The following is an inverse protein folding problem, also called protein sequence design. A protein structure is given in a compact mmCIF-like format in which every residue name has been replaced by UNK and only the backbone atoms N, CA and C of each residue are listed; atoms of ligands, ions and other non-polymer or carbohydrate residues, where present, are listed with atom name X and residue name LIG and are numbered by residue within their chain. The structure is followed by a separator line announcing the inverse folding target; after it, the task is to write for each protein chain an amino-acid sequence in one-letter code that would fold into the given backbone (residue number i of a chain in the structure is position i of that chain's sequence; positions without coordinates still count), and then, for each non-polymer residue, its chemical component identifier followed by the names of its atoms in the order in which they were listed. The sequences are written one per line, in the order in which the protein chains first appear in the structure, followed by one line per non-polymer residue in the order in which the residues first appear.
data_IF_354666734529
#
_entry.id   IF_354666734529
#
_cell.length_a   1.000
_cell.length_b   1.000
_cell.length_c   1.000
_cell.angle_alpha   90.00
_cell.angle_beta   90.00
_cell.angle_gamma   90.00
#
_symmetry.space_group_name_H-M   'P 1'
#
loop_
_entity.id
_entity.type
_entity.pdbx_description
1 polymer ?
#
# COMPACT_ATOMS: atom_id res chain seq x y z
N UNK A 1 15.02 5.98 -10.12
CA UNK A 1 13.51 5.85 -9.82
C UNK A 1 14.01 4.20 -9.26
N UNK A 2 13.08 3.74 -8.22
CA UNK A 2 12.96 2.10 -8.08
C UNK A 2 11.20 2.31 -8.83
N UNK A 3 11.20 1.16 -9.87
CA UNK A 3 10.25 0.82 -10.19
C UNK A 3 9.41 0.16 -9.18
N UNK A 4 8.01 -0.01 -9.36
CA UNK A 4 7.87 -0.93 -8.40
C UNK A 4 7.43 -2.03 -9.10
N UNK A 5 8.04 -3.39 -8.63
CA UNK A 5 8.11 -4.34 -9.59
C UNK A 5 7.45 -5.80 -8.13
N UNK A 6 6.18 -5.98 -9.08
CA UNK A 6 5.49 -7.27 -8.67
C UNK A 6 5.71 -9.08 -9.30
N UNK A 7 6.31 -9.78 -8.93
CA UNK A 7 6.66 -10.43 -9.34
C UNK A 7 6.02 -11.81 -8.68
N UNK A 8 5.35 -12.95 -9.63
CA UNK A 8 4.21 -14.48 -9.47
C UNK A 8 4.47 -14.73 -10.66
N UNK A 9 4.54 -16.53 -9.62
CA UNK A 9 4.33 -17.58 -10.38
C UNK A 9 3.12 -17.95 -11.00
N UNK A 10 2.50 -18.28 -11.81
CA UNK A 10 1.48 -18.47 -12.75
C UNK A 10 0.98 -19.61 -13.49
N UNK A 11 0.29 -20.77 -13.22
CA UNK A 11 0.12 -21.94 -13.93
C UNK A 11 -1.58 -21.86 -14.64
N UNK A 12 -1.61 -22.01 -15.39
CA UNK A 12 -3.20 -21.93 -16.05
C UNK A 12 -3.61 -23.40 -16.79
N UNK A 13 -4.44 -24.01 -16.38
CA UNK A 13 -4.76 -25.38 -16.99
C UNK A 13 -6.52 -25.23 -17.53
N UNK A 14 -6.87 -25.84 -18.48
CA UNK A 14 -8.02 -25.80 -19.37
C UNK A 14 -8.32 -27.06 -18.47
N UNK A 15 -7.75 -28.05 -18.49
CA UNK A 15 -8.64 -29.02 -17.51
C UNK A 15 -8.76 -29.71 -16.25
N UNK A 16 -7.31 -28.97 -15.60
CA UNK A 16 -7.31 -29.53 -14.14
C UNK A 16 -8.20 -28.19 -13.18
N UNK A 17 -8.93 -28.74 -12.53
CA UNK A 17 -9.23 -28.11 -10.98
C UNK A 17 -7.82 -27.65 -10.52
N UNK A 18 -8.63 -25.99 -9.44
CA UNK A 18 -7.13 -25.52 -8.73
C UNK A 18 -7.02 -26.70 -7.69
N UNK A 19 -7.81 -27.14 -7.32
CA UNK A 19 -6.90 -28.18 -6.03
C UNK A 19 -6.04 -29.41 -6.53
N UNK A 20 -6.45 -29.63 -7.72
CA UNK A 20 -5.64 -30.70 -8.43
C UNK A 20 -4.35 -29.90 -9.08
N UNK A 21 -4.05 -28.43 -9.34
CA UNK A 21 -3.12 -28.08 -9.17
C UNK A 21 -2.26 -27.61 -8.29
N UNK A 22 -3.04 -27.36 -7.26
CA UNK A 22 -2.53 -27.13 -5.66
C UNK A 22 -1.59 -28.79 -5.30
N UNK A 23 -2.25 -30.21 -5.39
CA UNK A 23 -2.43 -30.98 -5.09
C UNK A 23 -0.57 -31.92 -6.22
N UNK A 24 -1.01 -31.50 -7.38
CA UNK A 24 0.26 -31.12 -8.48
C UNK A 24 1.27 -30.31 -8.21
N UNK A 25 1.13 -29.66 -7.93
CA UNK A 25 2.54 -28.46 -7.14
C UNK A 25 2.88 -29.00 -6.03
N UNK A 26 2.52 -29.30 -4.78
CA UNK A 26 2.86 -29.77 -3.35
C UNK A 26 2.91 -28.63 -2.80
N UNK A 27 1.99 -27.35 -3.42
CA UNK A 27 1.72 -26.15 -2.88
C UNK A 27 0.74 -25.28 -3.03
N UNK A 28 0.11 -24.43 -1.92
CA UNK A 28 -1.09 -23.76 -2.01
C UNK A 28 -1.00 -22.73 -2.77
N UNK A 29 -2.20 -22.65 -3.56
CA UNK A 29 -2.27 -21.34 -4.63
C UNK A 29 -2.23 -20.18 -3.43
N UNK A 30 -1.98 -18.72 -3.17
CA UNK A 30 -2.33 -17.29 -2.88
C UNK A 30 -3.15 -17.18 -3.41
N UNK A 31 -3.42 -17.07 -4.55
CA UNK A 31 -4.55 -16.90 -5.45
C UNK A 31 -5.12 -17.78 -6.35
N UNK A 32 -6.23 -18.25 -6.42
CA UNK A 32 -6.57 -18.72 -7.60
C UNK A 32 -7.83 -19.27 -8.09
N UNK A 33 -8.13 -18.95 -8.64
CA UNK A 33 -9.64 -20.21 -9.08
C UNK A 33 -9.54 -21.27 -9.99
N UNK A 34 -10.80 -22.16 -10.41
CA UNK A 34 -11.59 -23.00 -10.94
C UNK A 34 -12.00 -22.43 -12.16
N UNK A 35 -11.68 -23.71 -13.50
CA UNK A 35 -12.53 -23.22 -14.02
C UNK A 35 -13.99 -23.34 -14.20
N UNK A 36 -15.09 -22.65 -14.34
CA UNK A 36 -16.01 -22.50 -14.22
C UNK A 36 -16.50 -21.72 -13.06
N UNK A 37 -15.74 -21.11 -12.32
CA UNK A 37 -16.04 -20.13 -11.05
C UNK A 37 -16.35 -19.17 -11.51
N UNK A 38 -17.67 -18.47 -10.96
CA UNK A 38 -18.35 -17.48 -11.44
C UNK A 38 -17.87 -16.56 -10.12
N UNK A 39 -17.72 -15.19 -10.39
CA UNK A 39 -17.50 -14.46 -9.12
C UNK A 39 -19.01 -13.36 -9.59
N UNK A 40 -19.43 -12.56 -8.49
CA UNK A 40 -20.54 -11.44 -8.62
C UNK A 40 -20.09 -10.54 -9.68
N UNK A 41 -20.55 -10.22 -10.66
CA UNK A 41 -20.57 -9.44 -12.19
C UNK A 41 -19.11 -9.97 -13.14
N UNK A 42 -18.86 -11.05 -12.69
CA UNK A 42 -17.63 -11.64 -14.00
C UNK A 42 -18.25 -12.99 -14.49
N UNK A 43 -18.16 -13.56 -15.82
CA UNK A 43 -18.16 -14.66 -16.67
C UNK A 43 -16.98 -15.46 -15.99
N UNK A 44 -17.94 -16.71 -15.81
CA UNK A 44 -17.06 -18.25 -15.59
C UNK A 44 -16.14 -18.18 -16.19
N UNK A 45 -14.90 -18.59 -15.16
CA UNK A 45 -13.29 -18.55 -15.65
C UNK A 45 -13.45 -19.61 -16.49
N UNK A 46 -12.76 -19.60 -17.91
CA UNK A 46 -12.69 -20.69 -19.21
C UNK A 46 -11.38 -21.49 -18.77
N UNK A 47 -10.87 -21.52 -17.71
CA UNK A 47 -9.61 -22.10 -16.82
C UNK A 47 -9.67 -22.00 -15.92
N UNK A 48 -8.80 -22.82 -15.22
CA UNK A 48 -8.23 -23.13 -13.82
C UNK A 48 -6.76 -22.08 -13.44
N UNK A 49 -6.69 -21.64 -12.50
CA UNK A 49 -5.41 -20.53 -12.14
C UNK A 49 -4.78 -20.96 -11.09
N UNK A 50 -3.26 -21.40 -10.48
CA UNK A 50 -2.73 -20.85 -9.40
C UNK A 50 -1.85 -20.04 -9.51
N UNK A 51 -1.41 -19.20 -8.45
CA UNK A 51 -0.74 -18.11 -8.54
C UNK A 51 -0.21 -18.14 -7.10
N UNK A 52 0.94 -18.36 -7.24
CA UNK A 52 2.33 -18.22 -6.19
C UNK A 52 2.95 -16.87 -6.36
N UNK A 53 2.61 -15.67 -5.37
CA UNK A 53 3.45 -14.67 -5.18
C UNK A 53 5.02 -14.81 -4.68
N UNK A 54 6.20 -14.04 -5.65
CA UNK A 54 7.69 -14.33 -5.08
C UNK A 54 7.60 -13.20 -3.78
N UNK A 55 6.88 -12.61 -3.34
CA UNK A 55 7.22 -11.78 -1.71
C UNK A 55 8.04 -11.91 -0.71
N UNK A 56 9.85 -11.26 -1.07
CA UNK A 56 10.62 -11.43 -0.16
C UNK A 56 10.06 -10.55 0.90
N UNK A 57 10.21 -11.08 2.52
CA UNK A 57 9.83 -10.01 3.48
C UNK A 57 10.13 -8.91 3.34
N UNK A 58 8.97 -7.97 3.33
CA UNK A 58 8.77 -6.78 3.65
C UNK A 58 9.15 -5.54 2.58
N UNK A 59 9.27 -6.40 1.61
CA UNK A 59 10.39 -5.40 0.66
C UNK A 59 9.50 -5.65 -1.08
N UNK A 60 9.28 -4.50 -0.96
CA UNK A 60 9.26 -4.60 -3.08
C UNK A 60 10.69 -4.67 -3.38
N UNK A 61 10.46 -5.84 -3.99
CA UNK A 61 11.66 -5.99 -4.61
C UNK A 61 12.75 -4.87 -5.15
N UNK A 62 13.70 -4.51 -4.43
CA UNK A 62 14.82 -3.19 -4.38
C UNK A 62 15.48 -3.36 -5.99
N UNK A 63 14.95 -3.05 -6.86
CA UNK A 63 15.52 -3.56 -8.48
C UNK A 63 14.56 -5.38 -8.41
N UNK A 64 15.28 -5.79 -9.83
CA UNK A 64 15.61 -7.27 -10.00
C UNK A 64 16.48 -8.10 -8.90
N UNK A 65 17.38 -7.66 -8.60
CA UNK A 65 18.12 -8.50 -7.09
C UNK A 65 17.26 -9.03 -6.15
N UNK A 66 15.62 -8.40 -6.05
CA UNK A 66 14.67 -9.01 -5.02
C UNK A 66 13.94 -10.53 -5.63
N UNK A 67 14.22 -10.51 -7.15
CA UNK A 67 13.21 -11.71 -7.69
C UNK A 67 14.53 -12.46 -7.88
N UNK A 68 15.55 -12.59 -8.39
CA UNK A 68 16.25 -13.37 -8.13
C UNK A 68 16.44 -14.20 -6.90
N UNK A 69 16.64 -13.29 -5.81
CA UNK A 69 17.00 -13.74 -4.50
C UNK A 69 15.54 -14.85 -4.16
N UNK A 70 14.01 -14.11 -4.60
CA UNK A 70 13.04 -15.12 -4.18
C UNK A 70 12.90 -16.17 -4.90
N UNK A 71 13.10 -16.49 -6.34
CA UNK A 71 13.84 -17.87 -7.12
C UNK A 71 14.49 -18.41 -6.69
N UNK A 72 15.87 -18.11 -6.17
CA UNK A 72 16.87 -18.81 -5.82
C UNK A 72 16.08 -19.73 -3.92
N UNK A 73 15.36 -18.79 -3.85
CA UNK A 73 14.77 -19.54 -2.23
C UNK A 73 13.59 -20.89 -2.79
N UNK A 74 13.22 -20.86 -3.63
CA UNK A 74 12.12 -21.74 -4.16
C UNK A 74 12.68 -23.28 -4.72
N UNK A 75 11.99 -24.11 -4.18
CA UNK A 75 12.36 -25.40 -4.03
C UNK A 75 12.84 -26.08 -5.53
N UNK A 76 13.83 -27.16 -5.69
CA UNK A 76 13.87 -27.02 -7.28
C UNK A 76 12.72 -28.29 -7.18
N UNK A 77 12.43 -28.99 -6.51
CA UNK A 77 11.53 -29.92 -6.87
C UNK A 77 9.99 -29.26 -7.33
N UNK A 78 10.04 -27.76 -6.82
CA UNK A 78 8.81 -27.25 -7.20
C UNK A 78 8.81 -27.18 -8.83
N UNK A 79 10.16 -26.85 -9.47
CA UNK A 79 10.64 -26.75 -10.66
C UNK A 79 10.31 -27.88 -11.53
N UNK A 80 11.05 -28.83 -11.07
CA UNK A 80 10.16 -30.34 -11.85
C UNK A 80 8.92 -30.36 -11.80
N UNK A 81 7.75 -30.31 -11.20
CA UNK A 81 6.28 -30.62 -10.84
C UNK A 81 6.10 -29.65 -11.64
N UNK A 82 6.29 -28.01 -11.40
CA UNK A 82 5.95 -27.35 -13.28
C UNK A 82 5.75 -27.57 -14.38
N UNK A 83 7.10 -28.00 -14.79
CA UNK A 83 7.49 -28.81 -15.49
C UNK A 83 6.55 -29.75 -16.24
N UNK A 84 6.23 -30.75 -14.93
CA UNK A 84 5.49 -31.83 -15.23
C UNK A 84 3.77 -31.43 -15.98
N UNK A 85 3.68 -30.08 -15.11
CA UNK A 85 2.20 -29.58 -15.38
C UNK A 85 2.44 -28.73 -17.24
N UNK A 86 3.65 -28.40 -17.71
CA UNK A 86 3.45 -27.89 -18.60
C UNK A 86 4.40 -29.04 -19.97
N UNK A 87 4.69 -30.10 -19.69
CA UNK A 87 4.35 -31.41 -20.38
C UNK A 87 3.20 -32.24 -20.82
N UNK A 88 2.40 -31.67 -19.54
CA UNK A 88 0.78 -31.97 -19.55
C UNK A 88 0.00 -30.96 -20.61
N UNK A 89 0.73 -30.17 -20.62
CA UNK A 89 -0.09 -29.04 -21.73
C UNK A 89 -0.49 -27.82 -20.85
N UNK A 90 -0.31 -27.59 -19.31
CA UNK A 90 -0.64 -26.28 -19.04
C UNK A 90 0.62 -25.38 -19.35
N UNK A 91 -0.20 -23.92 -19.01
CA UNK A 91 0.60 -22.99 -19.35
C UNK A 91 1.00 -22.78 -18.27
N UNK A 92 2.91 -21.96 -18.25
CA UNK A 92 3.08 -21.58 -16.77
C UNK A 92 4.51 -19.97 -17.32
N UNK A 93 4.09 -19.31 -16.55
CA UNK A 93 5.15 -17.96 -16.26
C UNK A 93 5.13 -17.54 -15.48
N UNK A 94 6.53 -16.80 -15.10
CA UNK A 94 6.82 -15.67 -14.22
C UNK A 94 6.14 -14.44 -14.89
N UNK A 95 5.29 -13.67 -13.38
CA UNK A 95 4.83 -12.48 -14.41
C UNK A 95 5.19 -11.68 -13.52
N UNK A 96 5.38 -10.37 -14.51
CA UNK A 96 6.62 -9.42 -13.53
C UNK A 96 5.50 -8.17 -14.63
N UNK A 97 4.86 -7.49 -13.18
CA UNK A 97 4.61 -6.15 -13.37
C UNK A 97 5.23 -5.46 -12.35
N UNK A 98 4.96 -4.67 -13.69
CA UNK A 98 5.86 -3.06 -13.56
C UNK A 98 5.11 -2.22 -13.68
N UNK A 99 5.14 -0.98 -12.74
CA UNK A 99 4.19 0.19 -12.66
C UNK A 99 5.53 1.48 -12.89
N UNK A 100 5.08 2.17 -14.19
CA UNK A 100 5.64 3.05 -14.49
C UNK A 100 4.98 4.49 -14.00
N UNK A 101 5.50 4.71 -12.81
CA UNK A 101 4.90 6.47 -12.29
C UNK A 101 6.25 7.36 -12.94
N UNK A 102 5.84 7.85 -14.04
CA UNK A 102 6.79 9.70 -14.30
C UNK A 102 7.85 9.65 -14.90
N UNK A 103 7.75 10.48 -15.79
CA UNK A 103 9.79 10.97 -16.39
C UNK A 103 10.66 10.43 -15.71
N UNK A 104 11.59 9.50 -16.14
CA UNK A 104 12.91 8.79 -15.88
C UNK A 104 14.16 9.86 -16.22
N UNK A 105 14.54 10.65 -15.49
CA UNK A 105 15.66 11.58 -15.59
C UNK A 105 16.72 10.74 -15.89
N UNK A 106 16.71 9.42 -15.39
CA UNK A 106 18.10 9.01 -15.06
C UNK A 106 18.48 7.56 -16.08
N UNK A 107 17.96 7.08 -16.76
CA UNK A 107 17.28 5.97 -17.59
C UNK A 107 17.80 4.21 -16.66
N UNK A 108 16.18 4.00 -16.58
CA UNK A 108 16.28 2.86 -16.10
C UNK A 108 16.88 1.62 -16.38
N UNK A 109 17.69 1.11 -16.13
CA UNK A 109 18.15 -0.29 -16.01
C UNK A 109 17.40 -1.05 -15.97
N UNK A 110 16.84 -1.75 -17.01
CA UNK A 110 16.01 -2.66 -17.26
C UNK A 110 15.80 -3.83 -16.40
N UNK A 111 14.70 -4.50 -16.62
CA UNK A 111 14.65 -5.85 -16.11
C UNK A 111 16.20 -7.00 -16.40
N UNK A 112 16.75 -6.64 -14.95
CA UNK A 112 17.25 -8.38 -15.11
C UNK A 112 17.19 -9.32 -14.30
N UNK A 113 17.64 -10.67 -14.78
CA UNK A 113 17.21 -12.00 -14.02
C UNK A 113 19.08 -12.68 -13.81
N UNK A 114 19.67 -13.02 -13.00
CA UNK A 114 20.53 -13.80 -12.61
C UNK A 114 20.66 -15.17 -13.46
N UNK A 115 21.61 -15.82 -13.57
CA UNK A 115 21.95 -16.96 -14.35
C UNK A 115 20.92 -18.12 -13.91
N UNK A 116 21.34 -18.02 -12.38
CA UNK A 116 20.13 -19.35 -11.35
C UNK A 116 19.24 -19.04 -11.61
N UNK A 117 18.70 -17.88 -11.65
CA UNK A 117 16.76 -17.80 -12.04
C UNK A 117 16.47 -17.68 -13.31
N UNK A 118 17.51 -17.74 -14.37
CA UNK A 118 17.08 -18.20 -15.39
C UNK A 118 16.84 -19.92 -15.64
N UNK A 119 17.96 -20.25 -14.77
CA UNK A 119 18.07 -22.00 -15.18
C UNK A 119 17.09 -22.58 -14.21
N UNK A 120 16.56 -21.53 -13.35
CA UNK A 120 15.45 -22.63 -12.61
C UNK A 120 14.27 -21.92 -13.46
N UNK A 121 14.06 -21.06 -14.53
CA UNK A 121 12.75 -20.79 -14.98
C UNK A 121 12.97 -21.87 -16.12
N UNK A 122 13.84 -22.35 -16.85
CA UNK A 122 14.32 -22.98 -17.98
C UNK A 122 13.93 -24.53 -17.85
N UNK A 123 14.00 -24.84 -16.05
CA UNK A 123 14.05 -26.28 -16.18
C UNK A 123 12.89 -26.49 -15.78
N UNK A 124 12.27 -25.47 -15.41
CA UNK A 124 10.04 -25.38 -14.67
C UNK A 124 9.94 -25.23 -16.52
N UNK A 125 10.27 -25.03 -17.70
CA UNK A 125 9.75 -24.87 -18.60
C UNK A 125 8.97 -23.44 -18.70
N UNK A 126 8.91 -22.59 -17.68
CA UNK A 126 8.10 -21.34 -17.12
C UNK A 126 8.69 -20.04 -18.33
N UNK A 127 7.73 -19.42 -19.42
CA UNK A 127 7.71 -18.40 -20.35
C UNK A 127 8.00 -17.13 -18.97
N UNK A 128 8.23 -16.30 -19.32
CA UNK A 128 8.45 -14.69 -18.77
C UNK A 128 7.50 -13.86 -19.35
N UNK A 129 6.27 -12.95 -18.81
CA UNK A 129 5.68 -12.40 -18.97
C UNK A 129 5.67 -11.08 -18.06
N UNK A 130 5.94 -9.73 -18.60
CA UNK A 130 6.01 -9.12 -18.00
C UNK A 130 5.51 -7.75 -18.76
N UNK A 131 4.49 -7.33 -17.80
CA UNK A 131 3.15 -6.32 -17.88
C UNK A 131 3.84 -5.01 -17.63
N UNK A 132 3.99 -4.49 -18.53
CA UNK A 132 4.61 -2.52 -17.82
C UNK A 132 3.22 -1.92 -18.36
N UNK A 133 2.55 -1.35 -17.05
CA UNK A 133 1.71 -0.44 -16.99
C UNK A 133 2.36 1.37 -16.79
N UNK A 134 2.53 1.48 -17.95
CA UNK A 134 2.40 2.94 -18.03
C UNK A 134 1.08 3.67 -17.32
N UNK A 135 1.59 3.69 -15.96
CA UNK A 135 0.22 5.04 -15.83
C UNK A 135 0.46 6.18 -16.85
N UNK A 136 0.02 6.04 -18.21
CA UNK A 136 -0.53 7.22 -19.09
C UNK A 136 -1.37 7.94 -18.38
N UNK A 137 -0.37 9.13 -17.31
CA UNK A 137 -0.77 10.14 -17.30
C UNK A 137 -0.95 10.70 -18.79
N UNK A 138 -1.34 10.90 -19.30
CA UNK A 138 -1.40 11.52 -20.60
C UNK A 138 -1.05 13.01 -19.75
N UNK A 139 -0.05 13.69 -20.42
CA UNK A 139 0.55 15.15 -20.11
C UNK A 139 -0.62 15.78 -21.25
N UNK A 140 -1.71 16.00 -20.30
CA UNK A 140 -2.75 16.72 -21.65
C UNK A 140 -2.20 18.17 -21.42
N UNK A 141 -1.97 18.68 -22.86
CA UNK A 141 -1.71 19.80 -23.33
C UNK A 141 -2.19 20.71 -22.41
N UNK A 142 -1.30 21.22 -21.40
CA UNK A 142 -2.00 22.37 -20.58
C UNK A 142 -1.54 22.01 -18.93
N UNK A 143 -1.09 21.50 -18.57
CA UNK A 143 -0.93 21.16 -17.19
C UNK A 143 -1.14 22.07 -16.52
N UNK A 144 -2.22 22.03 -15.46
CA UNK A 144 -2.43 22.97 -14.34
C UNK A 144 -1.35 22.93 -13.82
N UNK A 145 -1.06 24.59 -13.67
CA UNK A 145 0.12 25.33 -12.49
C UNK A 145 -0.16 24.32 -11.18
N UNK A 146 -0.96 23.72 -10.68
CA UNK A 146 -1.70 22.89 -9.08
C UNK A 146 -1.26 21.17 -9.75
N UNK A 147 -0.92 20.80 -10.48
CA UNK A 147 -0.40 19.76 -10.32
C UNK A 147 0.92 19.24 -9.85
N UNK A 148 0.60 18.39 -8.83
CA UNK A 148 1.76 17.81 -7.88
C UNK A 148 1.76 16.30 -8.45
N UNK A 149 2.81 16.38 -9.00
CA UNK A 149 3.21 14.19 -9.23
C UNK A 149 2.77 13.50 -7.89
N UNK A 150 2.18 12.38 -8.57
CA UNK A 150 2.17 11.25 -7.12
C UNK A 150 3.72 11.23 -5.86
N UNK A 151 2.76 11.46 -4.77
CA UNK A 151 3.94 11.07 -3.61
C UNK A 151 4.22 9.69 -3.22
N UNK A 152 5.93 9.69 -3.69
CA UNK A 152 6.68 8.59 -3.69
C UNK A 152 6.75 8.36 -1.89
N UNK A 153 5.94 7.42 -1.40
CA UNK A 153 5.25 6.88 -0.04
C UNK A 153 7.20 7.10 0.52
N UNK A 154 8.12 6.21 0.02
CA UNK A 154 8.97 5.49 0.69
C UNK A 154 9.95 6.85 0.47
N UNK A 155 10.42 8.09 -0.46
CA UNK A 155 10.75 9.60 0.02
C UNK A 155 9.64 10.03 0.98
N UNK A 156 8.58 9.94 1.26
CA UNK A 156 7.96 10.59 2.21
C UNK A 156 8.34 10.44 3.51
N UNK A 157 8.44 8.77 3.83
CA UNK A 157 8.98 8.42 4.58
C UNK A 157 10.53 8.74 5.33
N UNK A 158 11.27 8.54 4.22
CA UNK A 158 12.41 8.82 4.57
C UNK A 158 13.21 10.53 5.10
N UNK A 159 11.92 11.52 4.56
CA UNK A 159 11.98 13.06 4.18
C UNK A 159 11.13 13.58 5.79
N UNK A 160 10.21 12.88 6.23
CA UNK A 160 9.40 12.91 7.30
C UNK A 160 10.58 12.63 8.60
N UNK A 161 10.66 11.58 8.29
CA UNK A 161 11.87 10.93 9.73
C UNK A 161 13.12 11.64 9.52
N UNK A 162 13.34 12.70 8.78
CA UNK A 162 14.66 13.60 9.04
C UNK A 162 14.02 14.64 9.57
N UNK A 163 12.40 15.28 8.77
CA UNK A 163 12.31 16.51 9.56
C UNK A 163 12.02 16.54 10.72
N UNK A 164 11.38 14.94 11.77
CA UNK A 164 11.52 14.68 12.81
C UNK A 164 12.51 14.56 13.87
N UNK A 165 13.72 14.01 13.35
CA UNK A 165 14.39 14.31 13.87
C UNK A 165 15.31 15.54 13.71
N UNK A 166 15.24 16.50 13.11
CA UNK A 166 15.16 18.05 13.17
C UNK A 166 14.68 18.84 14.01
N UNK A 167 13.43 18.29 14.07
CA UNK A 167 12.40 19.08 15.01
C UNK A 167 12.78 18.43 16.35
N UNK A 168 13.26 17.04 17.13
CA UNK A 168 13.02 16.96 18.34
C UNK A 168 14.65 17.62 18.71
N UNK A 169 15.63 17.62 17.76
CA UNK A 169 17.22 18.39 18.35
C UNK A 169 16.47 20.05 18.33
N UNK A 170 15.79 20.46 17.03
CA UNK A 170 15.33 21.70 18.11
C UNK A 170 14.48 21.89 19.23
N UNK A 171 13.38 21.15 19.34
CA UNK A 171 12.98 21.30 20.54
C UNK A 171 13.72 21.08 22.28
N UNK A 172 14.39 19.96 21.49
CA UNK A 172 15.29 19.78 22.99
C UNK A 172 15.95 20.97 23.23
N UNK A 173 16.82 21.92 22.25
CA UNK A 173 17.27 23.12 22.44
C UNK A 173 16.59 23.62 23.03
N UNK A 174 15.17 24.10 22.47
CA UNK A 174 14.78 25.35 23.04
C UNK A 174 14.19 24.94 24.41
N UNK A 175 13.43 23.77 24.88
CA UNK A 175 13.14 23.42 26.23
C UNK A 175 13.69 22.97 26.72
N UNK A 176 14.66 22.73 26.57
CA UNK A 176 15.66 22.72 27.84
C UNK A 176 15.77 20.54 28.10
N UNK A 177 14.89 19.98 27.74
CA UNK A 177 14.70 18.28 27.61
C UNK A 177 14.28 17.64 26.46
N UNK A 178 14.42 16.77 25.85
CA UNK A 178 14.57 15.67 24.52
C UNK A 178 12.87 15.40 25.15
N UNK A 179 12.37 15.16 23.90
CA UNK A 179 10.98 14.62 23.48
C UNK A 179 10.69 13.33 24.19
N UNK A 180 9.73 12.47 24.47
CA UNK A 180 9.89 11.09 24.87
C UNK A 180 9.92 10.41 23.52
N UNK A 181 11.10 8.91 24.44
CA UNK A 181 11.19 8.17 23.04
C UNK A 181 9.82 7.50 22.56
N UNK A 182 9.54 7.67 20.73
CA UNK A 182 8.64 6.75 20.44
C UNK A 182 7.91 7.90 20.15
N UNK A 183 7.49 9.07 20.57
CA UNK A 183 6.18 10.06 20.21
C UNK A 183 6.18 10.69 19.10
N UNK A 184 7.46 10.75 18.62
CA UNK A 184 7.25 11.00 16.95
C UNK A 184 8.43 9.77 16.22
N UNK A 185 7.39 8.77 15.10
CA UNK A 185 8.08 7.95 14.65
C UNK A 185 7.57 8.02 13.45
N UNK A 186 8.03 7.23 12.65
CA UNK A 186 7.25 6.89 11.12
C UNK A 186 8.27 5.59 11.13
N UNK A 187 7.17 4.56 10.58
CA UNK A 187 7.76 3.14 10.83
C UNK A 187 7.44 2.56 9.01
N UNK A 188 8.15 1.80 8.71
CA UNK A 188 7.95 1.31 7.23
C UNK A 188 6.80 -0.17 7.74
N UNK A 189 6.19 -0.57 6.48
CA UNK A 189 5.31 -1.80 6.71
C UNK A 189 6.32 -3.01 6.43
N UNK A 190 5.53 -3.96 7.70
CA UNK A 190 6.38 -4.91 7.28
C UNK A 190 7.30 -5.10 8.46
N UNK A 191 7.72 -4.17 9.53
CA UNK A 191 8.20 -4.52 10.51
C UNK A 191 8.16 -4.64 11.74
N UNK A 192 6.84 -4.85 11.93
CA UNK A 192 6.06 -5.43 13.36
C UNK A 192 4.33 -5.87 13.53
N UNK A 193 3.26 -6.29 12.25
CA UNK A 193 2.50 -5.95 11.87
C UNK A 193 1.38 -7.18 11.36
N UNK A 194 0.80 -8.31 11.77
CA UNK A 194 0.03 -9.06 11.09
C UNK A 194 -0.46 -8.90 10.17
N UNK A 195 -0.42 -9.48 8.69
CA UNK A 195 -1.62 -9.16 7.67
C UNK A 195 -2.50 -9.07 8.04
N UNK A 196 -3.18 -7.92 7.29
CA UNK A 196 -4.45 -7.44 7.27
C UNK A 196 -4.80 -7.62 5.86
N UNK A 197 -6.50 -8.25 5.42
CA UNK A 197 -6.78 -7.90 4.46
C UNK A 197 -7.34 -6.31 4.04
N UNK A 198 -6.59 -5.58 3.14
CA UNK A 198 -6.58 -4.34 2.86
C UNK A 198 -7.48 -4.39 1.97
N UNK A 199 -8.04 -5.52 1.27
CA UNK A 199 -9.04 -5.92 0.08
C UNK A 199 -10.27 -4.42 0.25
N UNK A 200 -10.75 -4.21 1.29
CA UNK A 200 -11.88 -3.16 1.46
C UNK A 200 -11.78 -1.25 1.95
N UNK A 201 -9.78 -1.41 1.60
CA UNK A 201 -9.58 0.08 1.80
C UNK A 201 -9.66 0.99 0.55
N UNK A 202 -9.62 2.13 0.36
CA UNK A 202 -9.39 2.95 -0.70
C UNK A 202 -7.68 2.42 -1.26
N UNK A 203 -8.03 2.65 -2.38
CA UNK A 203 -6.50 2.30 -3.45
C UNK A 203 -5.15 2.97 -2.85
N UNK A 204 -5.38 4.52 -2.71
CA UNK A 204 -4.72 5.50 -2.04
C UNK A 204 -3.93 4.49 -0.69
N UNK A 205 -5.02 4.85 0.49
CA UNK A 205 -4.42 4.00 1.50
C UNK A 205 -4.15 1.83 1.60
N UNK A 206 -4.15 1.58 0.41
CA UNK A 206 -3.86 0.42 0.16
C UNK A 206 -1.99 0.58 -0.01
N UNK A 207 -1.81 1.45 -0.91
CA UNK A 207 -0.93 2.18 -1.80
C UNK A 207 0.27 2.63 -0.66
N UNK A 208 -0.35 3.62 0.62
CA UNK A 208 0.38 3.96 1.84
C UNK A 208 0.86 2.61 2.21
N UNK A 209 -0.20 2.23 2.87
CA UNK A 209 0.07 0.56 4.05
C UNK A 209 0.95 -0.15 3.47
N UNK A 210 0.54 -0.40 2.11
CA UNK A 210 2.08 -1.17 1.38
C UNK A 210 3.39 -0.68 1.70
N UNK A 211 3.77 0.52 2.06
CA UNK A 211 4.85 1.09 2.54
C UNK A 211 5.23 1.59 4.09
N UNK A 212 4.09 2.21 4.51
CA UNK A 212 3.87 2.88 5.51
C UNK A 212 3.37 2.18 6.87
N UNK A 213 3.86 2.09 7.50
CA UNK A 213 3.34 0.82 9.20
C UNK A 213 2.65 1.71 9.59
N UNK A 214 2.88 3.08 10.14
CA UNK A 214 2.39 4.02 10.74
C UNK A 214 2.85 5.29 10.90
N UNK A 215 2.39 6.30 11.38
CA UNK A 215 2.82 7.72 11.74
C UNK A 215 2.41 8.22 13.02
N UNK A 216 3.39 8.37 13.64
CA UNK A 216 2.75 9.20 14.94
C UNK A 216 4.37 10.22 15.12
N UNK A 217 3.10 11.50 15.60
CA UNK A 217 4.21 12.98 16.12
C UNK A 217 2.83 13.57 16.86
N UNK A 218 3.46 13.12 18.17
CA UNK A 218 3.03 13.19 19.29
C UNK A 218 2.82 14.81 19.81
N UNK A 219 4.31 14.90 19.69
CA UNK A 219 4.81 15.91 19.76
C UNK A 219 4.82 17.36 19.09
N UNK A 220 4.16 17.19 18.05
CA UNK A 220 3.75 17.99 16.79
C UNK A 220 2.32 18.48 17.20
N UNK A 221 2.79 19.94 17.21
CA UNK A 221 1.31 21.01 17.48
C UNK A 221 0.61 20.23 18.55
N UNK A 222 -0.83 19.84 18.03
CA UNK A 222 -1.68 18.98 19.14
C UNK A 222 -1.79 17.40 18.94
N UNK A 223 -1.01 16.89 18.50
CA UNK A 223 -0.60 15.59 18.12
C UNK A 223 -1.12 15.00 17.15
N UNK A 224 -0.18 14.68 16.09
CA UNK A 224 -0.93 14.00 15.06
C UNK A 224 -0.45 12.31 14.86
N UNK A 225 -1.04 11.39 14.25
CA UNK A 225 -1.24 10.12 14.21
C UNK A 225 -1.59 9.74 12.98
N UNK A 226 -1.33 9.02 12.05
CA UNK A 226 -1.69 7.82 11.32
C UNK A 226 -1.40 6.42 11.97
N UNK A 227 -2.90 5.71 12.17
CA UNK A 227 -2.71 4.47 12.62
C UNK A 227 -2.11 3.19 11.84
N UNK A 228 -1.88 2.36 12.03
CA UNK A 228 -2.04 1.43 11.50
C UNK A 228 -2.59 0.37 10.94
N UNK A 229 -2.82 -0.24 9.99
CA UNK A 229 -3.73 -1.15 9.12
C UNK A 229 -4.59 -1.60 9.81
N UNK A 230 -3.99 -2.74 10.98
CA UNK A 230 -4.84 -3.28 11.81
C UNK A 230 -5.72 -2.57 12.96
N UNK A 231 -5.54 -1.34 13.11
CA UNK A 231 -6.69 -0.18 13.44
C UNK A 231 -8.51 -0.16 12.67
N UNK A 232 -7.78 -0.56 11.57
CA UNK A 232 -8.98 -0.02 10.21
C UNK A 232 -9.67 -1.19 10.12
N UNK A 233 -9.13 -2.48 9.86
CA UNK A 233 -9.51 -3.34 9.63
C UNK A 233 -9.71 -4.81 10.71
N UNK A 234 -10.86 -4.59 11.38
CA UNK A 234 -10.82 -5.42 12.59
C UNK A 234 -12.71 -5.33 12.95
N UNK A 235 -12.96 -6.63 13.43
CA UNK A 235 -14.61 -7.06 13.78
C UNK A 235 -14.29 -6.77 15.72
N UNK A 236 -12.97 -5.91 16.31
CA UNK A 236 -12.96 -5.35 17.32
C UNK A 236 -13.78 -4.43 17.66
N UNK A 237 -13.67 -3.87 18.77
CA UNK A 237 -14.55 -2.89 19.77
C UNK A 237 -13.94 -1.13 19.72
N UNK A 238 -12.72 -1.61 19.01
CA UNK A 238 -11.98 -0.27 18.82
C UNK A 238 -12.22 -0.02 17.50
N UNK A 239 -13.09 -0.56 16.05
CA UNK A 239 -12.99 0.23 15.23
C UNK A 239 -13.67 1.50 15.14
N UNK A 240 -12.76 1.94 14.11
CA UNK A 240 -13.09 3.51 13.72
C UNK A 240 -14.19 4.01 12.67
N UNK A 241 -14.43 5.22 12.73
CA UNK A 241 -15.78 5.15 12.04
C UNK A 241 -15.68 4.58 10.40
N UNK A 242 -16.37 3.73 9.62
CA UNK A 242 -16.84 3.52 8.55
C UNK A 242 -17.75 4.76 7.59
N UNK A 243 -18.19 5.42 8.91
CA UNK A 243 -19.30 5.67 8.20
C UNK A 243 -19.34 7.05 8.60
N UNK A 244 -20.38 8.29 7.96
CA UNK A 244 -20.57 9.26 8.52
C UNK A 244 -22.25 9.79 8.48
N UNK A 245 -22.78 10.16 9.50
CA UNK A 245 -24.19 10.83 9.05
C UNK A 245 -24.32 12.23 9.60
N UNK A 246 -24.73 12.91 8.51
CA UNK A 246 -24.50 14.47 8.66
C UNK A 246 -26.19 14.64 8.09
N UNK A 247 -26.92 15.08 8.80
CA UNK A 247 -28.25 15.87 8.90
C UNK A 247 -28.80 14.55 8.09
N UNK A 248 -28.48 13.32 8.35
CA UNK A 248 -29.80 12.02 7.52
C UNK A 248 -28.74 11.53 6.15
N UNK A 249 -28.18 12.26 5.69
CA UNK A 249 -26.90 11.70 4.73
C UNK A 249 -25.89 11.12 5.27
N UNK A 250 -25.69 9.72 4.41
CA UNK A 250 -24.55 8.69 4.80
C UNK A 250 -23.54 8.84 3.96
N UNK A 251 -22.60 8.94 4.62
CA UNK A 251 -21.27 8.70 3.87
C UNK A 251 -20.06 7.48 4.16
N UNK A 252 -19.57 6.77 3.10
CA UNK A 252 -19.24 6.14 3.65
C UNK A 252 -17.47 6.65 3.41
N UNK A 253 -16.44 6.19 4.52
CA UNK A 253 -15.41 6.79 4.89
C UNK A 253 -14.57 5.18 5.48
N UNK A 254 -13.26 6.01 5.33
CA UNK A 254 -12.11 4.75 5.84
C UNK A 254 -11.26 5.81 6.37
N UNK A 255 -12.01 6.13 8.19
CA UNK A 255 -11.21 6.52 8.98
C UNK A 255 -9.52 6.03 9.27
N UNK A 256 -8.34 6.66 9.02
CA UNK A 256 -7.18 6.48 8.95
C UNK A 256 -5.88 6.85 10.29
N UNK A 257 -6.49 8.29 10.65
CA UNK A 257 -6.27 8.76 11.47
C UNK A 257 -6.47 9.50 12.35
N UNK A 258 -5.67 10.41 13.59
CA UNK A 258 -5.73 11.37 14.33
C UNK A 258 -5.24 12.04 14.70
N UNK A 259 -6.09 13.61 15.02
CA UNK A 259 -5.15 14.65 15.47
C UNK A 259 -5.09 15.00 16.96
N UNK A 260 -4.67 13.99 18.05
CA UNK A 260 -4.45 14.34 18.99
C UNK A 260 -5.31 14.52 20.01
N UNK A 261 -6.25 15.72 19.47
CA UNK A 261 -7.50 16.24 20.11
C UNK A 261 -8.61 15.46 20.16
N UNK A 262 -8.93 14.32 19.95
CA UNK A 262 -9.89 13.27 19.97
C UNK A 262 -10.57 13.81 18.26
N UNK A 263 -10.03 14.01 17.22
CA UNK A 263 -10.38 14.64 16.12
C UNK A 263 -10.14 13.11 15.15
N UNK A 264 -10.37 12.91 14.09
CA UNK A 264 -10.19 11.89 12.93
C UNK A 264 -10.01 12.23 11.78
N UNK A 265 -9.05 11.74 10.93
CA UNK A 265 -8.63 12.22 9.57
C UNK A 265 -9.09 10.79 8.36
N UNK A 266 -10.12 11.09 7.84
CA UNK A 266 -11.04 10.08 7.06
C UNK A 266 -10.98 10.38 5.43
N UNK A 267 -10.61 9.33 5.23
CA UNK A 267 -10.61 9.14 3.28
C UNK A 267 -12.32 8.59 3.28
N UNK A 268 -12.79 9.66 2.21
CA UNK A 268 -14.35 9.67 1.59
C UNK A 268 -13.74 8.27 0.54
N UNK A 269 -14.48 7.17 0.44
CA UNK A 269 -14.52 5.99 -0.26
C UNK A 269 -14.52 6.48 -2.09
N UNK A 270 -15.45 7.03 -2.32
CA UNK A 270 -16.38 7.45 -3.51
C UNK A 270 -15.09 8.34 -4.59
N UNK A 271 -14.55 9.63 -3.79
CA UNK A 271 -13.93 10.27 -4.39
C UNK A 271 -12.22 10.35 -3.98
N UNK A 272 -11.74 9.70 -2.81
CA UNK A 272 -10.62 9.89 -2.28
C UNK A 272 -10.31 10.94 -1.29
N UNK A 273 -11.09 12.04 -1.13
CA UNK A 273 -10.84 13.08 -0.61
C UNK A 273 -10.61 12.92 0.60
N UNK A 274 -9.47 13.61 1.61
CA UNK A 274 -9.26 13.64 3.23
C UNK A 274 -10.51 14.87 4.05
N UNK A 275 -10.91 14.06 5.27
CA UNK A 275 -11.76 14.96 5.77
C UNK A 275 -11.11 14.57 7.30
N UNK A 276 -11.59 16.09 7.88
CA UNK A 276 -11.27 15.85 9.62
C UNK A 276 -12.52 16.28 10.00
N UNK A 277 -12.83 15.25 11.16
CA UNK A 277 -14.24 14.89 11.59
C UNK A 277 -13.22 15.77 12.91
N UNK A 278 -14.24 16.74 13.64
CA UNK A 278 -13.96 16.89 14.89
C UNK A 278 -14.33 15.92 15.99
N UNK A 279 -14.14 16.30 17.00
CA UNK A 279 -14.72 15.25 18.34
C UNK A 279 -16.04 15.29 18.16
N UNK A 280 -17.37 14.11 18.34
CA UNK A 280 -18.64 14.00 18.38
C UNK A 280 -18.66 12.06 18.50
N UNK A 281 -20.18 12.37 18.89
CA UNK A 281 -20.68 10.80 18.68
C UNK A 281 -20.41 9.90 17.87
N UNK A 282 -19.34 8.55 18.41
CA UNK A 282 -19.17 7.65 17.25
C UNK A 282 -20.33 6.11 18.01
N UNK A 283 -21.22 5.80 17.37
CA UNK A 283 -22.20 4.80 17.57
C UNK A 283 -22.24 3.70 16.04
N UNK A 284 -22.10 2.55 16.67
CA UNK A 284 -22.28 1.47 15.77
C UNK A 284 -21.12 1.80 14.23
N UNK A 285 -19.80 2.31 14.62
CA UNK A 285 -18.95 2.51 13.53
C UNK A 285 -19.39 4.14 12.56
N UNK A 286 -20.42 4.76 13.14
CA UNK A 286 -20.74 5.72 12.54
C UNK A 286 -20.85 7.26 13.39
N UNK A 287 -20.10 8.22 12.37
CA UNK A 287 -19.68 9.45 13.25
C UNK A 287 -21.02 10.15 12.73
N UNK A 288 -21.56 11.00 14.19
CA UNK A 288 -22.83 11.80 13.77
C UNK A 288 -22.51 13.00 13.95
N UNK A 289 -22.97 13.99 12.94
CA UNK A 289 -22.57 15.58 13.25
C UNK A 289 -23.43 15.82 14.60
N UNK A 290 -22.65 16.55 15.34
CA UNK A 290 -23.41 17.49 15.90
C UNK A 290 -23.70 19.02 15.71
N UNK A 291 -24.24 20.18 15.91
CA UNK A 291 -24.80 21.15 15.70
C UNK A 291 -23.47 21.74 15.06
N UNK A 292 -22.39 22.02 16.29
CA UNK A 292 -21.00 23.12 16.10
C UNK A 292 -19.78 21.92 15.91
N UNK A 293 -20.01 20.42 15.15
CA UNK A 293 -19.01 19.98 14.70
C UNK A 293 -19.61 19.03 13.41
N UNK A 294 -18.82 20.08 12.53
CA UNK A 294 -19.36 19.34 10.90
C UNK A 294 -18.06 19.08 10.26
N UNK A 295 -17.95 17.82 9.42
CA UNK A 295 -17.10 17.60 8.78
C UNK A 295 -15.98 18.64 7.46
N UNK A 296 -14.93 18.88 7.58
CA UNK A 296 -13.92 19.83 6.97
C UNK A 296 -13.20 19.20 6.01
N UNK A 297 -13.41 19.53 4.72
CA UNK A 297 -12.10 18.85 3.81
C UNK A 297 -11.21 19.51 4.07
N UNK A 298 -10.03 18.72 3.89
CA UNK A 298 -8.58 19.20 4.23
C UNK A 298 -7.60 19.03 3.27
N UNK A 299 -7.72 18.03 2.80
CA UNK A 299 -7.11 17.37 1.16
C UNK A 299 -7.70 17.02 0.29
N UNK A 300 -7.50 17.05 -1.14
CA UNK A 300 -8.89 16.66 -1.60
C UNK A 300 -7.92 15.17 -2.63
N UNK A 301 -6.93 14.78 -1.49
CA UNK A 301 -6.32 13.06 -1.71
C UNK A 301 -5.39 13.29 -0.58
N UNK A 302 -4.76 11.63 -0.28
CA UNK A 302 -4.01 11.25 0.81
C UNK A 302 -2.69 12.10 0.47
N UNK A 303 -2.11 12.30 -0.74
CA UNK A 303 -0.53 12.79 -1.02
C UNK A 303 -0.63 14.21 -0.81
N UNK A 304 -1.90 15.24 -0.85
CA UNK A 304 -1.97 16.36 -0.36
C UNK A 304 -2.00 16.62 1.02
N UNK A 305 -2.53 15.84 1.42
CA UNK A 305 -2.53 15.63 3.43
C UNK A 305 -1.06 14.68 3.86
N UNK A 306 -0.74 14.24 3.25
CA UNK A 306 0.91 14.13 4.20
C UNK A 306 1.94 14.89 3.53
N UNK A 307 1.53 16.09 2.42
CA UNK A 307 2.62 17.02 2.34
C UNK A 307 1.87 18.20 3.31
N UNK A 308 0.78 18.30 3.41
CA UNK A 308 0.24 19.48 4.45
C UNK A 308 1.31 19.00 6.03
N UNK A 309 0.83 17.32 6.49
CA UNK A 309 1.58 17.03 7.24
C UNK A 309 2.96 17.20 7.48
N UNK A 310 3.93 17.15 6.56
CA UNK A 310 4.60 18.18 6.33
C UNK A 310 5.40 19.22 6.23
N UNK A 311 4.73 20.28 5.92
CA UNK A 311 4.68 21.37 5.91
C UNK A 311 4.50 21.87 7.41
N UNK A 312 3.40 21.16 8.20
CA UNK A 312 3.33 21.91 9.95
C UNK A 312 4.38 21.52 10.30
N UNK A 313 5.57 20.16 10.18
CA UNK A 313 6.82 19.69 10.92
C UNK A 313 7.62 21.12 10.32
N UNK A 314 7.93 21.16 9.22
CA UNK A 314 8.41 22.43 8.60
C UNK A 314 8.84 23.52 9.44
N UNK A 315 7.56 23.92 9.14
CA UNK A 315 6.99 25.33 9.66
C UNK A 315 7.01 25.49 11.21
N UNK A 316 6.78 24.18 12.08
CA UNK A 316 7.17 24.28 13.42
C UNK A 316 8.47 24.61 13.52
N UNK A 317 9.65 24.38 12.66
CA UNK A 317 11.08 23.81 12.86
C UNK A 317 11.44 26.00 12.50
N UNK A 318 10.80 25.99 11.30
CA UNK A 318 11.38 27.28 11.32
C UNK A 318 10.79 28.29 11.93
N UNK A 319 9.62 28.40 12.39
CA UNK A 319 8.99 29.50 13.21
C UNK A 319 8.57 29.08 14.81
N UNK A 320 8.97 28.02 15.02
CA UNK A 320 8.19 27.52 16.58
C UNK A 320 6.74 27.32 16.41
N UNK A 321 5.88 28.10 15.62
CA UNK A 321 4.54 27.83 16.11
C UNK A 321 4.03 27.11 14.34
N UNK A 322 2.51 26.52 14.43
CA UNK A 322 2.08 26.22 13.40
C UNK A 322 0.70 26.42 13.32
N UNK A 323 -0.32 26.42 12.62
CA UNK A 323 -1.90 26.66 12.58
C UNK A 323 -1.94 25.18 12.48
N UNK A 324 -1.33 23.90 12.21
CA UNK A 324 -1.97 22.86 11.97
C UNK A 324 -2.91 22.40 11.39
N UNK A 325 -3.19 20.81 10.82
CA UNK A 325 -4.16 20.78 9.51
C UNK A 325 -5.72 21.47 9.94
#
# INVERSE_FOLDING_TARGET
MIGIWRAYLRVLSTEAALAELEAALGMPAHRGHSKGDARPRRPPHEWSAWHHPLWWRASRHGGTDGIDRAIHGLPAELADRVRARVVAGDAASLVIVQDMDGDDPTGSLGLTLGADAVAWLARAGMSLDVDQYACLVGAPDGVSPDYHPPLDFGSWVATMSASLRRYEAHFAERCGYPVEPGSNIVTRSGTSVPWVPLEDLPRPLVRFYDVVGQASLMDVHIGYAIHPATTLVGDGKLAYPGRIDVDGSRIEVATFGSDGGGGLFAMVRDNGRVIHLPPSDVRDRTWFAHTAARPRDIAADLDTFLRHLLDVVDQLIETGDTRGI
#
